data_IF_182974201732
#
_entry.id   IF_182974201732
#
_cell.length_a   1.000
_cell.length_b   1.000
_cell.length_c   1.000
_cell.angle_alpha   90.00
_cell.angle_beta   90.00
_cell.angle_gamma   90.00
#
_symmetry.space_group_name_H-M   'P 1'
#
loop_
_entity.id
_entity.type
_entity.pdbx_description
1 polymer ?
#
# COMPACT_ATOMS: atom_id res chain seq x y z
N UNK A 1 15.10 12.39 14.18
CA UNK A 1 16.59 12.15 14.05
C UNK A 1 16.99 13.50 13.84
N UNK A 2 17.95 14.49 14.64
CA UNK A 2 18.43 15.52 14.80
C UNK A 2 19.99 15.45 14.01
N UNK A 3 19.99 15.88 12.72
CA UNK A 3 20.48 15.97 11.69
C UNK A 3 21.31 17.97 11.29
N UNK A 4 20.32 18.57 12.16
CA UNK A 4 20.67 20.26 11.70
C UNK A 4 20.46 20.38 13.11
N UNK A 5 21.64 21.57 13.36
CA UNK A 5 21.75 22.34 14.60
C UNK A 5 21.23 23.87 14.05
N UNK A 6 21.37 24.47 15.43
CA UNK A 6 20.63 25.80 14.86
C UNK A 6 21.92 26.66 16.19
N UNK A 7 22.58 27.73 15.39
CA UNK A 7 23.85 28.84 15.92
C UNK A 7 23.00 29.44 16.72
N UNK A 8 23.46 30.34 17.89
CA UNK A 8 22.89 31.60 18.40
C UNK A 8 22.52 32.42 17.46
N UNK A 9 23.13 32.88 16.58
CA UNK A 9 22.72 33.42 15.48
C UNK A 9 21.62 33.58 14.29
N UNK A 10 21.28 32.19 14.26
CA UNK A 10 19.81 31.21 13.59
C UNK A 10 20.05 30.94 12.64
N UNK A 11 21.34 30.94 12.42
CA UNK A 11 21.81 29.88 11.42
C UNK A 11 21.93 28.54 11.83
N UNK A 12 21.53 27.89 10.53
CA UNK A 12 21.18 26.63 10.52
C UNK A 12 22.28 25.61 9.60
N UNK A 13 23.13 24.56 10.10
CA UNK A 13 23.88 23.94 10.17
C UNK A 13 24.01 22.18 9.74
N UNK A 14 24.22 21.26 9.23
CA UNK A 14 24.71 20.15 8.98
C UNK A 14 25.20 19.90 10.05
N UNK A 15 24.73 18.82 11.01
CA UNK A 15 25.91 18.54 12.60
C UNK A 15 26.62 17.61 11.85
N UNK A 16 27.85 17.19 12.33
CA UNK A 16 28.74 16.14 12.40
C UNK A 16 28.28 14.95 12.10
N UNK A 17 28.27 14.54 10.89
CA UNK A 17 28.17 12.91 11.24
C UNK A 17 26.73 12.50 11.07
N UNK A 18 25.79 13.62 10.52
CA UNK A 18 24.87 13.63 10.33
C UNK A 18 24.24 13.19 8.97
N UNK A 19 25.00 13.27 7.98
CA UNK A 19 24.85 12.12 7.09
C UNK A 19 24.30 10.78 7.26
N UNK A 20 25.31 9.97 7.81
CA UNK A 20 25.53 8.18 8.22
C UNK A 20 24.04 8.44 8.51
N UNK A 21 22.80 9.64 9.49
CA UNK A 21 21.50 9.13 10.18
C UNK A 21 20.38 9.91 9.39
N UNK A 22 21.23 9.84 8.32
CA UNK A 22 19.73 10.76 7.12
C UNK A 22 18.94 9.44 6.94
N UNK A 23 17.50 9.56 6.62
CA UNK A 23 16.77 8.74 5.89
C UNK A 23 16.39 9.09 5.03
N UNK A 24 16.54 10.47 4.55
CA UNK A 24 16.29 10.73 3.39
C UNK A 24 15.19 11.08 2.92
N UNK A 25 14.10 11.90 3.84
CA UNK A 25 12.77 11.92 4.50
C UNK A 25 12.29 13.52 3.69
N UNK A 26 13.45 14.25 2.75
CA UNK A 26 13.23 15.20 2.32
C UNK A 26 12.29 16.44 3.56
N UNK A 27 11.83 16.29 4.59
CA UNK A 27 11.24 17.20 5.35
C UNK A 27 12.27 17.99 5.56
N UNK A 28 13.18 18.12 6.05
CA UNK A 28 14.03 19.15 5.95
C UNK A 28 14.12 20.12 4.70
N UNK A 29 13.46 19.90 3.70
CA UNK A 29 14.14 20.86 2.53
C UNK A 29 12.51 21.45 2.42
N UNK A 30 11.59 20.84 2.65
CA UNK A 30 9.67 20.92 2.81
C UNK A 30 9.71 22.16 3.67
N UNK A 31 10.21 21.67 5.01
CA UNK A 31 9.66 22.67 6.29
C UNK A 31 10.55 24.08 6.51
N UNK A 32 11.60 24.37 5.28
CA UNK A 32 12.19 25.15 5.50
C UNK A 32 11.70 26.19 4.43
N UNK A 33 11.33 27.82 5.66
CA UNK A 33 10.63 28.88 5.28
C UNK A 33 11.80 29.85 4.18
N UNK A 34 12.68 29.06 4.56
CA UNK A 34 13.95 30.30 3.57
C UNK A 34 14.28 29.45 2.23
N UNK A 35 13.79 28.36 1.88
CA UNK A 35 14.12 27.49 1.25
C UNK A 35 15.66 27.48 0.60
N UNK A 36 16.14 27.04 1.66
CA UNK A 36 17.95 27.35 1.93
C UNK A 36 18.27 26.33 2.14
N UNK A 37 17.61 25.29 1.94
CA UNK A 37 17.83 23.25 2.18
C UNK A 37 17.88 22.65 0.82
N UNK A 38 18.37 21.61 0.69
CA UNK A 38 18.63 20.74 -0.62
C UNK A 38 19.16 19.46 -0.12
N UNK A 39 18.62 18.26 -0.81
CA UNK A 39 18.70 16.95 -0.51
C UNK A 39 18.83 16.28 -1.54
N UNK A 40 20.31 15.76 -2.17
CA UNK A 40 20.36 15.05 -3.23
C UNK A 40 19.75 15.72 -4.73
N UNK A 41 18.82 15.08 -5.40
CA UNK A 41 17.68 15.77 -6.10
C UNK A 41 16.43 16.44 -5.48
N UNK A 42 16.05 16.19 -4.58
CA UNK A 42 14.97 17.54 -3.98
C UNK A 42 15.65 18.67 -3.69
N UNK A 43 15.58 19.53 -4.35
CA UNK A 43 15.34 21.00 -4.47
C UNK A 43 14.46 21.66 -3.70
N UNK A 44 13.87 22.54 -3.17
CA UNK A 44 12.40 23.63 -3.15
C UNK A 44 12.00 23.93 -4.05
N UNK A 45 12.62 24.42 -5.10
CA UNK A 45 11.64 24.66 -6.66
C UNK A 45 11.19 23.21 -7.44
N UNK A 46 11.57 22.06 -6.71
CA UNK A 46 10.66 20.67 -7.08
C UNK A 46 9.85 20.34 -6.45
N UNK A 47 9.36 20.72 -5.21
CA UNK A 47 8.41 20.79 -4.42
C UNK A 47 7.31 21.71 -4.99
N UNK A 48 6.02 21.14 -5.02
CA UNK A 48 5.19 21.76 -5.08
C UNK A 48 4.26 22.24 -3.59
N UNK A 49 3.98 23.72 -4.10
CA UNK A 49 3.37 24.47 -2.91
C UNK A 49 2.07 23.72 -2.63
N UNK A 50 1.89 24.00 -1.35
CA UNK A 50 0.81 23.30 -0.37
C UNK A 50 0.03 24.12 -0.35
N UNK A 51 -1.09 24.81 -0.87
CA UNK A 51 -2.09 25.41 0.01
C UNK A 51 -2.66 24.94 1.11
N UNK A 52 -2.98 26.30 2.30
CA UNK A 52 -3.13 25.99 2.63
C UNK A 52 -5.02 25.86 2.79
N UNK A 53 -5.46 24.79 2.62
CA UNK A 53 -6.76 24.05 2.61
C UNK A 53 -6.78 22.89 2.83
N UNK A 54 -7.32 23.14 4.33
CA UNK A 54 -7.90 21.83 5.24
C UNK A 54 -8.98 21.47 4.54
N UNK A 55 -8.82 19.75 4.63
CA UNK A 55 -10.42 19.05 3.91
C UNK A 55 -11.34 19.61 5.20
N UNK A 56 -12.74 20.16 4.61
CA UNK A 56 -13.70 20.11 5.31
C UNK A 56 -14.40 19.19 6.48
N UNK A 57 -15.44 19.79 7.23
CA UNK A 57 -15.40 18.41 8.49
C UNK A 57 -16.30 17.17 7.32
N UNK A 58 -17.37 17.31 6.54
CA UNK A 58 -18.06 16.80 5.46
C UNK A 58 -17.08 15.75 4.86
N UNK A 59 -15.64 16.83 4.05
CA UNK A 59 -15.09 15.96 3.43
C UNK A 59 -14.13 14.76 3.88
N UNK A 60 -13.88 15.11 4.84
CA UNK A 60 -13.12 14.29 6.66
C UNK A 60 -14.09 12.82 6.26
N UNK A 61 -15.59 13.24 7.36
CA UNK A 61 -15.85 12.24 7.09
C UNK A 61 -16.52 11.24 6.25
N UNK A 62 -16.69 11.64 4.82
CA UNK A 62 -16.98 11.08 3.96
C UNK A 62 -15.88 10.10 3.49
N UNK A 63 -14.57 10.43 3.56
CA UNK A 63 -13.25 9.82 3.06
C UNK A 63 -13.33 8.53 4.14
N UNK A 64 -13.06 9.07 5.47
CA UNK A 64 -13.00 8.00 6.85
C UNK A 64 -14.17 7.22 7.17
N UNK A 65 -15.30 7.89 7.09
CA UNK A 65 -16.85 7.06 8.13
C UNK A 65 -17.21 6.68 6.69
N UNK A 66 -16.95 6.58 5.71
CA UNK A 66 -17.77 5.65 4.53
C UNK A 66 -17.15 5.24 3.95
N UNK A 67 -15.92 4.89 3.62
CA UNK A 67 -15.63 3.41 3.37
C UNK A 67 -15.91 2.24 4.11
N UNK A 68 -16.24 0.97 3.33
CA UNK A 68 -16.26 0.22 4.15
C UNK A 68 -15.42 -1.17 3.01
N UNK A 69 -15.69 -2.39 3.74
CA UNK A 69 -14.94 -3.28 3.17
C UNK A 69 -15.89 -3.88 1.88
N UNK A 70 -16.07 -3.66 1.10
CA UNK A 70 -16.83 -3.73 -0.53
C UNK A 70 -17.30 -5.65 -0.86
N UNK A 71 -17.83 -5.97 -0.82
CA UNK A 71 -18.19 -7.52 -1.34
C UNK A 71 -18.89 -8.11 -2.02
N UNK A 72 -19.16 -7.05 -3.14
CA UNK A 72 -19.96 -7.23 -3.84
C UNK A 72 -19.69 -6.51 -5.35
N UNK A 73 -19.42 -7.01 -6.61
CA UNK A 73 -18.01 -5.86 -7.06
C UNK A 73 -18.80 -6.45 -8.63
N UNK A 74 -19.07 -5.04 -10.16
CA UNK A 74 -19.06 -5.24 -10.78
C UNK A 74 -18.99 -5.97 -11.36
N UNK A 75 -19.22 -6.69 -12.64
CA UNK A 75 -18.26 -7.21 -13.61
C UNK A 75 -17.09 -5.91 -14.64
N UNK A 76 -17.93 -5.37 -14.71
CA UNK A 76 -16.62 -4.05 -15.32
C UNK A 76 -15.36 -3.93 -14.53
N UNK A 77 -14.52 -4.20 -15.64
CA UNK A 77 -13.14 -3.30 -15.31
C UNK A 77 -13.05 -2.27 -14.37
N UNK A 78 -12.15 -2.27 -13.82
CA UNK A 78 -11.53 -0.90 -13.27
C UNK A 78 -10.85 -0.21 -14.77
N UNK A 79 -10.95 1.35 -14.47
CA UNK A 79 -10.03 2.07 -15.36
C UNK A 79 -8.43 1.63 -14.78
N UNK A 80 -7.09 1.54 -15.23
CA UNK A 80 -6.31 0.79 -15.13
C UNK A 80 -5.69 2.47 -14.96
N UNK A 81 -5.96 3.48 -15.74
CA UNK A 81 -5.38 5.05 -14.63
C UNK A 81 -5.57 5.32 -13.80
N UNK A 82 -6.98 5.13 -13.37
CA UNK A 82 -7.07 5.47 -12.09
C UNK A 82 -6.60 4.37 -10.94
N UNK A 83 -6.47 2.72 -11.35
CA UNK A 83 -5.08 2.12 -10.57
C UNK A 83 -4.41 2.61 -10.20
N UNK A 84 -3.16 2.92 -11.81
CA UNK A 84 -2.65 3.37 -11.23
C UNK A 84 -2.11 4.67 -10.41
N UNK A 85 -3.21 5.41 -10.37
CA UNK A 85 -3.06 6.91 -10.00
C UNK A 85 -3.00 6.65 -8.17
N UNK A 86 -4.35 5.81 -8.24
CA UNK A 86 -3.96 5.47 -6.37
C UNK A 86 -3.37 4.94 -5.82
N UNK A 87 -2.29 4.48 -6.98
CA UNK A 87 -1.11 3.47 -6.28
C UNK A 87 0.30 4.81 -6.44
N UNK A 88 0.22 5.45 -6.97
CA UNK A 88 0.78 6.99 -6.76
C UNK A 88 0.64 7.47 -5.41
N UNK A 89 -0.28 7.88 -5.36
CA UNK A 89 -1.23 8.33 -4.01
C UNK A 89 -0.73 7.58 -2.38
N UNK A 90 -1.15 6.02 -2.68
CA UNK A 90 -0.63 5.24 -1.92
C UNK A 90 1.29 5.07 -1.34
N UNK A 91 2.31 5.43 -2.08
CA UNK A 91 3.27 5.77 -1.95
C UNK A 91 3.59 7.30 -1.14
N UNK A 92 2.83 7.54 -0.49
CA UNK A 92 2.95 8.52 0.94
C UNK A 92 2.31 7.81 2.01
N UNK A 93 2.43 6.73 2.23
CA UNK A 93 2.38 6.05 3.40
C UNK A 93 3.69 5.85 3.84
N UNK A 94 3.36 6.22 5.40
CA UNK A 94 4.69 5.88 5.86
C UNK A 94 5.31 4.86 5.79
N UNK A 95 6.77 4.54 5.91
CA UNK A 95 7.43 3.20 6.05
C UNK A 95 8.73 3.62 7.28
N UNK A 96 9.21 2.20 7.55
CA UNK A 96 10.14 2.57 8.81
C UNK A 96 11.06 2.56 8.15
N UNK A 97 11.99 3.78 8.76
CA UNK A 97 13.05 4.64 8.75
C UNK A 97 13.30 5.50 7.17
N UNK A 98 11.72 6.09 6.83
CA UNK A 98 11.53 6.52 5.53
C UNK A 98 12.08 5.28 4.08
N UNK A 99 12.22 3.84 4.49
CA UNK A 99 12.50 3.03 3.38
C UNK A 99 12.24 2.85 2.03
N UNK A 100 10.74 3.82 1.76
CA UNK A 100 9.91 3.58 0.79
C UNK A 100 10.07 2.00 -0.10
N UNK A 101 10.35 1.30 0.55
CA UNK A 101 10.62 -0.50 -0.28
C UNK A 101 9.11 -1.16 -0.21
N UNK A 102 8.04 -0.30 0.03
CA UNK A 102 6.55 -1.10 -0.29
C UNK A 102 6.60 -1.06 -1.87
N UNK A 103 6.35 -2.50 -2.52
CA UNK A 103 6.01 -2.35 -4.24
C UNK A 103 4.57 -3.22 -4.20
N UNK A 104 3.85 -3.02 -5.51
CA UNK A 104 2.96 -3.88 -5.56
C UNK A 104 3.05 -4.85 -6.91
N UNK A 105 1.50 -5.66 -6.68
CA UNK A 105 1.87 -6.29 -7.58
C UNK A 105 0.18 -6.37 -8.18
N UNK A 106 -0.15 -5.85 -9.27
CA UNK A 106 -1.76 -5.70 -9.81
C UNK A 106 -1.95 -7.07 -10.91
N UNK A 107 -3.10 -7.88 -10.61
CA UNK A 107 -3.54 -8.54 -11.06
C UNK A 107 -4.65 -8.42 -11.82
N UNK A 108 -4.94 -8.69 -12.90
CA UNK A 108 -6.07 -8.31 -13.92
C UNK A 108 -6.34 -9.60 -14.79
N UNK A 109 -7.46 -9.73 -15.29
CA UNK A 109 -8.02 -10.98 -15.94
C UNK A 109 -8.68 -11.96 -15.13
N UNK A 110 -9.99 -12.21 -15.84
CA UNK A 110 -10.79 -12.88 -14.88
C UNK A 110 -10.23 -14.42 -14.63
N UNK A 111 -9.64 -14.83 -15.91
CA UNK A 111 -8.81 -16.10 -16.04
C UNK A 111 -7.83 -16.19 -15.00
N UNK A 112 -7.29 -15.10 -14.76
CA UNK A 112 -5.95 -15.11 -13.98
C UNK A 112 -5.84 -15.34 -12.81
N UNK A 113 -7.27 -14.19 -12.16
CA UNK A 113 -8.02 -13.95 -10.92
C UNK A 113 -8.23 -15.46 -10.45
N UNK A 114 -9.02 -16.10 -11.41
CA UNK A 114 -10.08 -17.51 -10.92
C UNK A 114 -8.83 -18.46 -10.47
N UNK A 115 -7.87 -18.19 -11.53
CA UNK A 115 -6.33 -19.67 -11.32
C UNK A 115 -5.46 -19.44 -9.97
N UNK A 116 -5.42 -18.49 -9.20
CA UNK A 116 -5.67 -17.25 -8.67
C UNK A 116 -6.27 -17.70 -6.93
N UNK A 117 -7.82 -17.45 -7.22
CA UNK A 117 -8.62 -18.10 -6.11
C UNK A 117 -8.48 -19.29 -6.02
N UNK A 118 -8.42 -20.59 -7.57
CA UNK A 118 -8.22 -22.01 -7.19
C UNK A 118 -7.11 -22.37 -6.47
N UNK A 119 -5.83 -21.82 -6.46
CA UNK A 119 -4.87 -22.22 -5.41
C UNK A 119 -5.15 -21.81 -3.94
N UNK A 120 -5.42 -21.07 -4.06
CA UNK A 120 -6.16 -20.69 -2.42
C UNK A 120 -6.91 -21.26 -2.06
N UNK A 121 -7.98 -21.55 -3.01
CA UNK A 121 -8.96 -22.45 -2.24
C UNK A 121 -8.09 -24.04 -2.08
N UNK A 122 -7.59 -24.72 -2.95
CA UNK A 122 -6.82 -25.32 -3.02
C UNK A 122 -6.25 -26.46 -1.46
N UNK A 123 -5.30 -25.21 -1.43
CA UNK A 123 -4.86 -24.66 -0.06
C UNK A 123 -5.92 -24.80 1.02
N UNK A 124 -6.57 -23.96 1.09
CA UNK A 124 -8.21 -23.88 2.23
C UNK A 124 -8.48 -25.24 2.16
N UNK A 125 -8.74 -26.58 1.30
CA UNK A 125 -9.10 -27.48 1.23
C UNK A 125 -8.17 -28.71 2.43
N UNK A 126 -7.15 -28.17 2.10
CA UNK A 126 -6.15 -28.99 3.39
C UNK A 126 -6.16 -28.97 4.82
N UNK A 127 -7.03 -27.51 4.93
CA UNK A 127 -7.08 -27.18 6.43
C UNK A 127 -8.50 -27.49 7.16
N UNK A 128 -9.18 -26.84 8.69
CA UNK A 128 -9.91 -27.66 9.39
C UNK A 128 -11.00 -26.60 9.28
N UNK A 129 -12.44 -26.48 9.71
CA UNK A 129 -13.04 -25.26 10.07
C UNK A 129 -13.48 -24.34 8.89
N UNK A 130 -13.87 -23.16 9.35
CA UNK A 130 -14.08 -22.19 8.43
C UNK A 130 -13.75 -21.79 7.14
N UNK A 131 -12.23 -22.46 7.29
CA UNK A 131 -11.46 -22.54 5.76
C UNK A 131 -11.92 -23.23 4.61
N UNK A 132 -11.64 -24.70 4.93
CA UNK A 132 -12.71 -25.79 4.48
C UNK A 132 -13.77 -25.74 4.04
N UNK A 133 -14.73 -24.79 4.64
CA UNK A 133 -15.84 -24.20 3.98
C UNK A 133 -15.94 -23.28 3.33
N UNK A 134 -15.44 -22.41 2.81
CA UNK A 134 -14.68 -21.34 2.22
C UNK A 134 -14.67 -22.40 1.02
N UNK A 135 -13.45 -23.15 0.93
CA UNK A 135 -12.89 -23.87 -0.07
C UNK A 135 -14.22 -24.98 -0.78
N UNK A 136 -15.08 -25.58 0.12
CA UNK A 136 -16.58 -26.01 -0.99
C UNK A 136 -17.44 -24.77 -1.77
N UNK A 137 -17.33 -23.95 -0.86
CA UNK A 137 -18.17 -23.06 -1.90
C UNK A 137 -17.48 -22.23 -3.31
N UNK A 138 -16.09 -22.26 -3.27
CA UNK A 138 -15.79 -22.05 -4.05
C UNK A 138 -15.65 -23.10 -5.06
N UNK A 139 -15.52 -24.29 -4.83
CA UNK A 139 -15.66 -25.66 -5.84
C UNK A 139 -16.92 -25.49 -5.79
N UNK A 140 -17.67 -25.37 -5.51
CA UNK A 140 -19.75 -25.11 -5.97
C UNK A 140 -19.52 -24.20 -6.65
N UNK A 141 -18.93 -23.43 -7.11
CA UNK A 141 -18.90 -22.40 -8.10
C UNK A 141 -19.54 -21.04 -7.65
N UNK A 142 -19.28 -20.67 -6.13
CA UNK A 142 -19.22 -19.71 -5.93
C UNK A 142 -18.01 -18.77 -5.32
N UNK A 143 -17.45 -17.33 -5.44
CA UNK A 143 -16.04 -16.68 -5.07
C UNK A 143 -16.19 -16.19 -4.22
N UNK A 144 -15.75 -17.17 -2.70
CA UNK A 144 -15.66 -16.72 -1.19
C UNK A 144 -14.64 -15.87 -0.98
N UNK A 145 -13.89 -15.97 -2.31
CA UNK A 145 -12.22 -15.72 -2.37
C UNK A 145 -11.97 -14.16 -2.59
N UNK A 146 -11.88 -14.09 -3.95
CA UNK A 146 -11.88 -11.95 -4.40
C UNK A 146 -13.49 -11.91 -4.64
N UNK A 147 -14.64 -12.53 -4.61
CA UNK A 147 -15.88 -12.10 -4.71
C UNK A 147 -16.31 -11.49 -5.90
N UNK A 148 -15.57 -11.92 -6.77
CA UNK A 148 -16.00 -11.67 -8.34
C UNK A 148 -15.56 -10.36 -8.64
N UNK A 149 -14.19 -9.76 -7.85
CA UNK A 149 -13.38 -8.78 -7.87
C UNK A 149 -12.61 -8.51 -9.31
N UNK A 150 -13.11 -7.29 -10.28
CA UNK A 150 -11.95 -7.65 -11.33
C UNK A 150 -10.48 -7.52 -11.64
N UNK A 151 -10.34 -6.91 -10.21
CA UNK A 151 -8.86 -6.40 -10.45
C UNK A 151 -8.48 -7.07 -9.03
N UNK A 152 -6.82 -7.60 -8.28
CA UNK A 152 -6.38 -7.55 -6.99
C UNK A 152 -5.25 -6.89 -6.91
N UNK A 153 -4.68 -5.83 -6.26
CA UNK A 153 -3.47 -5.43 -5.67
C UNK A 153 -3.20 -5.56 -4.41
N UNK A 154 -1.90 -6.44 -4.23
CA UNK A 154 -0.87 -6.83 -3.23
C UNK A 154 0.15 -5.89 -3.48
N UNK A 155 0.67 -5.76 -2.03
CA UNK A 155 1.28 -4.97 -1.44
C UNK A 155 2.75 -5.82 -0.68
N UNK A 156 3.78 -5.66 -1.45
CA UNK A 156 4.83 -6.70 -1.15
C UNK A 156 6.42 -5.78 -0.89
N UNK A 157 7.14 -6.45 0.23
CA UNK A 157 8.62 -5.68 0.65
C UNK A 157 9.08 -6.85 0.86
N UNK A 158 10.42 -6.41 1.43
CA UNK A 158 11.86 -7.26 1.66
C UNK A 158 11.24 -8.27 2.69
N UNK A 159 11.59 -9.35 2.48
CA UNK A 159 10.95 -11.04 3.49
C UNK A 159 11.95 -11.04 4.85
N UNK A 160 12.93 -9.90 4.60
CA UNK A 160 13.94 -10.31 5.82
C UNK A 160 14.17 -8.97 6.63
N UNK A 161 12.82 -7.53 6.24
CA UNK A 161 13.29 -6.51 7.23
C UNK A 161 11.39 -7.24 8.20
N UNK A 162 11.91 -6.82 9.68
CA UNK A 162 10.73 -7.00 10.75
C UNK A 162 9.40 -5.61 10.22
N UNK A 163 10.08 -4.87 9.61
CA UNK A 163 8.82 -4.12 9.57
C UNK A 163 7.85 -4.09 7.93
N UNK A 164 8.31 -4.68 7.17
CA UNK A 164 7.54 -5.26 5.96
C UNK A 164 5.76 -5.12 6.31
N UNK A 165 5.22 -6.24 7.00
CA UNK A 165 3.62 -5.77 7.25
C UNK A 165 3.31 -5.19 7.61
N UNK A 166 4.19 -4.19 8.31
CA UNK A 166 3.70 -2.70 8.91
C UNK A 166 3.39 -1.92 7.68
N UNK A 167 4.75 -1.93 6.67
CA UNK A 167 4.80 -0.69 6.33
C UNK A 167 3.69 -1.57 4.92
N UNK A 168 3.50 -2.14 4.81
CA UNK A 168 2.56 -3.03 3.61
C UNK A 168 0.89 -2.46 4.23
N UNK A 169 0.88 -2.86 5.26
CA UNK A 169 -0.46 -2.62 5.73
C UNK A 169 -0.49 -1.17 5.82
N UNK A 170 0.36 -0.06 6.15
CA UNK A 170 0.35 1.31 6.44
C UNK A 170 -0.21 1.67 4.30
N UNK A 171 0.70 0.79 3.49
CA UNK A 171 0.25 1.54 2.20
C UNK A 171 -0.81 0.95 1.43
N UNK A 172 -1.38 0.03 2.39
CA UNK A 172 -2.64 -0.72 1.49
C UNK A 172 -3.86 -0.25 2.79
N UNK A 173 -4.07 0.30 3.56
CA UNK A 173 -4.51 1.77 4.29
C UNK A 173 -5.02 3.13 3.28
N UNK A 174 -3.61 3.43 2.53
CA UNK A 174 -3.78 4.40 1.94
C UNK A 174 -4.15 4.32 0.54
N UNK A 175 -4.29 3.31 0.31
CA UNK A 175 -4.43 2.83 -1.11
C UNK A 175 -6.14 2.56 -1.36
N UNK A 176 -6.59 2.09 0.22
CA UNK A 176 -7.86 1.89 0.30
C UNK A 176 -8.78 2.84 0.20
N UNK A 177 -8.44 4.25 1.02
CA UNK A 177 -9.05 5.52 0.89
C UNK A 177 -8.42 6.68 -0.26
N UNK A 178 -8.10 6.03 -1.04
CA UNK A 178 -7.66 6.53 -2.74
C UNK A 178 -8.14 5.78 -3.30
N UNK A 179 -8.53 4.74 -3.44
CA UNK A 179 -9.29 4.00 -4.52
C UNK A 179 -10.90 4.35 -3.79
N UNK A 180 -11.34 4.71 -2.85
CA UNK A 180 -12.49 5.18 -1.68
C UNK A 180 -13.22 6.76 -2.58
N UNK A 181 -12.26 7.18 -2.76
CA UNK A 181 -11.91 8.50 -2.72
C UNK A 181 -12.83 8.82 -4.51
N UNK A 182 -11.76 7.95 -5.19
CA UNK A 182 -12.65 7.47 -6.94
C UNK A 182 -13.62 6.70 -7.28
N UNK A 183 -14.58 6.76 -6.02
CA UNK A 183 -15.71 5.71 -5.97
C UNK A 183 -15.89 4.12 -6.12
N UNK A 184 -14.38 4.24 -5.75
CA UNK A 184 -14.13 2.26 -5.80
C UNK A 184 -13.88 1.89 -4.43
N UNK A 185 -15.06 0.94 -4.75
CA UNK A 185 -15.02 -0.03 -3.11
C UNK A 185 -13.90 -1.27 -3.40
N UNK A 186 -13.04 -1.33 -1.93
CA UNK A 186 -12.12 -2.45 -1.92
C UNK A 186 -12.52 -3.52 -0.63
N UNK A 187 -11.69 -4.50 -0.72
CA UNK A 187 -11.81 -5.54 0.32
C UNK A 187 -10.45 -5.97 0.58
N UNK A 188 -10.23 -6.03 1.72
CA UNK A 188 -8.89 -6.72 2.06
C UNK A 188 -9.01 -8.38 2.21
N UNK A 189 -7.81 -8.39 0.97
CA UNK A 189 -7.47 -9.85 0.64
C UNK A 189 -7.00 -11.03 1.41
N UNK A 190 -7.17 -11.16 3.13
CA UNK A 190 -7.23 -11.59 3.52
C UNK A 190 -6.65 -13.23 3.29
N UNK A 191 -7.40 -13.89 2.72
CA UNK A 191 -6.96 -15.51 2.23
C UNK A 191 -5.95 -15.31 1.51
N UNK A 192 -5.88 -14.76 0.70
CA UNK A 192 -4.40 -14.16 -0.55
C UNK A 192 -3.11 -14.42 0.22
N UNK A 193 -3.36 -13.55 1.03
CA UNK A 193 -2.10 -12.86 1.75
C UNK A 193 -2.13 -14.20 3.15
N UNK A 194 -2.73 -14.99 3.65
CA UNK A 194 -2.43 -15.92 4.69
C UNK A 194 -2.51 -17.02 3.70
N UNK A 195 -2.81 -17.99 2.41
CA UNK A 195 -2.23 -18.59 1.59
C UNK A 195 -0.85 -18.05 0.95
N UNK A 196 -0.27 -17.22 0.61
CA UNK A 196 1.07 -16.26 0.71
C UNK A 196 1.73 -16.77 1.42
N UNK A 197 1.20 -16.51 2.74
CA UNK A 197 2.37 -16.56 4.06
C UNK A 197 2.83 -17.80 4.45
N UNK A 198 1.98 -18.93 4.20
CA UNK A 198 2.14 -20.24 3.87
C UNK A 198 2.54 -21.21 3.05
N UNK A 199 3.02 -20.44 1.95
CA UNK A 199 4.02 -20.56 1.38
C UNK A 199 3.21 -21.17 -0.02
N UNK A 200 2.02 -21.01 -0.20
CA UNK A 200 0.80 -21.04 -1.41
C UNK A 200 1.64 -20.54 -2.93
N UNK A 201 1.83 -21.34 -3.91
CA UNK A 201 2.33 -20.99 -5.38
C UNK A 201 0.86 -19.94 -5.58
N UNK A 202 1.02 -18.95 -5.60
CA UNK A 202 0.03 -18.05 -6.26
C UNK A 202 -0.62 -17.93 -8.01
N UNK A 203 0.86 -18.33 -8.59
CA UNK A 203 0.97 -18.36 -9.95
C UNK A 203 1.13 -17.40 -10.15
N UNK A 204 1.20 -16.22 -9.60
CA UNK A 204 1.81 -14.64 -9.83
C UNK A 204 3.32 -14.71 -9.60
N UNK A 205 3.86 -13.58 -10.08
CA UNK A 205 5.37 -13.84 -9.81
C UNK A 205 6.31 -13.07 -9.00
N UNK A 206 6.00 -13.34 -7.42
CA UNK A 206 6.46 -12.61 -6.74
C UNK A 206 8.14 -12.67 -6.62
N UNK A 207 8.68 -11.17 -6.61
CA UNK A 207 10.37 -11.50 -6.59
C UNK A 207 10.97 -12.01 -5.53
N UNK A 208 12.10 -12.74 -5.79
CA UNK A 208 13.03 -13.35 -4.87
C UNK A 208 13.09 -12.74 -3.87
N UNK A 209 13.25 -12.55 -2.48
CA UNK A 209 13.75 -12.04 -1.52
C UNK A 209 12.47 -11.04 -0.92
N UNK A 210 11.74 -10.92 -1.67
CA UNK A 210 10.18 -10.49 -1.48
C UNK A 210 9.08 -11.27 -0.56
N UNK A 211 8.04 -10.80 0.09
CA UNK A 211 7.09 -11.45 0.62
C UNK A 211 5.49 -10.35 0.51
N UNK A 212 4.72 -11.23 0.41
CA UNK A 212 3.52 -10.77 0.22
C UNK A 212 2.94 -10.40 1.68
N UNK A 213 2.35 -9.06 1.89
CA UNK A 213 2.20 -9.00 3.42
C UNK A 213 0.67 -8.10 3.50
N UNK A 214 0.14 -7.11 2.17
CA UNK A 214 -0.79 -6.94 2.03
C UNK A 214 -1.75 -6.72 0.74
N UNK A 215 -3.22 -6.82 0.90
CA UNK A 215 -3.43 -6.36 -0.33
C UNK A 215 -5.08 -6.70 0.02
#
# INVERSE_FOLDING_TARGET
QRILGRHTNGSVDVLHGALARCIRCGHCVAVCPKAALTLEHIAPSSLPLIEDAPLSGLQRDMLFKTRRSTRAYKDDPVDRSVLLKALEEARYAPTASNSEEVAWLLVEGRDRLHDLASRVADWMSTLTGKYRHVASAFHAGQDPILRGAPSLILAHGDANTPWNAIDCAAAVSYLELALHSYGIGTCWSGFVIAAANNGVDLGIPVPEGRKICGG
#
